data_IF_023143637734
#
_entry.id   IF_023143637734
#
_cell.length_a   1.000
_cell.length_b   1.000
_cell.length_c   1.000
_cell.angle_alpha   90.00
_cell.angle_beta   90.00
_cell.angle_gamma   90.00
#
_symmetry.space_group_name_H-M   'P 1'
#
loop_
_entity.id
_entity.type
_entity.pdbx_description
1 polymer ?
#
# COMPACT_ATOMS: atom_id res chain seq x y z
N UNK A 1 14.91 -5.65 -19.03
CA UNK A 1 14.01 -6.23 -17.69
C UNK A 1 12.68 -5.69 -18.11
N UNK A 2 11.93 -6.46 -18.26
CA UNK A 2 10.27 -6.22 -18.24
C UNK A 2 9.98 -5.25 -16.89
N UNK A 3 9.19 -4.40 -17.38
CA UNK A 3 8.92 -3.51 -15.95
C UNK A 3 8.46 -4.25 -15.01
N UNK A 4 8.51 -4.35 -13.57
CA UNK A 4 8.31 -5.33 -12.53
C UNK A 4 6.67 -3.75 -12.52
N UNK A 5 5.52 -4.74 -11.51
CA UNK A 5 4.44 -4.38 -11.12
C UNK A 5 4.96 -3.92 -9.61
N UNK A 6 4.43 -2.80 -9.37
CA UNK A 6 5.22 -2.46 -7.87
C UNK A 6 3.37 -2.58 -6.92
N UNK A 7 3.46 -3.77 -5.71
CA UNK A 7 2.67 -4.00 -4.49
C UNK A 7 2.40 -3.08 -3.91
N UNK A 8 1.20 -2.33 -3.33
CA UNK A 8 1.41 -1.51 -2.31
C UNK A 8 0.47 -1.94 -1.03
N UNK A 9 0.84 -2.60 -0.16
CA UNK A 9 0.11 -2.77 1.58
C UNK A 9 -0.57 -1.27 1.95
N UNK A 10 -1.63 -0.93 1.62
CA UNK A 10 -2.42 0.17 2.19
C UNK A 10 -3.36 -0.23 3.18
N UNK A 11 -4.17 1.00 3.25
CA UNK A 11 -5.39 1.21 3.97
C UNK A 11 -4.96 1.31 5.36
N UNK A 12 -3.77 1.55 5.68
CA UNK A 12 -3.33 2.31 7.33
C UNK A 12 -3.62 3.62 7.57
N UNK A 13 -4.58 4.15 6.87
CA UNK A 13 -5.35 5.42 6.44
C UNK A 13 -5.56 5.50 4.76
N UNK A 14 -7.08 5.39 4.93
CA UNK A 14 -7.67 4.70 3.21
C UNK A 14 -7.04 6.06 2.52
N UNK A 15 -7.18 7.37 3.54
CA UNK A 15 -7.10 8.58 2.71
C UNK A 15 -5.49 8.83 2.36
N UNK A 16 -4.94 8.19 3.34
CA UNK A 16 -3.13 8.44 3.42
C UNK A 16 -2.74 7.65 2.09
N UNK A 17 -3.53 6.13 1.77
CA UNK A 17 -2.95 5.42 0.81
C UNK A 17 -3.34 5.99 -0.57
N UNK A 18 -4.73 7.19 -0.64
CA UNK A 18 -5.29 7.59 -1.95
C UNK A 18 -3.74 8.83 -2.24
N UNK A 19 -3.76 9.42 -0.93
CA UNK A 19 -2.62 10.59 -0.94
C UNK A 19 -1.18 10.22 -1.33
N UNK A 20 -1.04 8.83 -0.92
CA UNK A 20 0.45 8.23 -1.32
C UNK A 20 0.33 7.91 -3.20
N UNK A 21 -0.97 7.14 -3.67
CA UNK A 21 -0.70 6.88 -5.04
C UNK A 21 -0.46 8.38 -5.63
N UNK A 22 -1.36 9.24 -5.30
CA UNK A 22 -1.16 10.51 -5.71
C UNK A 22 -0.07 11.18 -6.10
N UNK A 23 0.89 11.11 -4.87
CA UNK A 23 2.33 11.78 -4.92
C UNK A 23 2.96 10.47 -5.67
N UNK A 24 2.75 9.28 -5.56
CA UNK A 24 3.64 8.33 -6.76
C UNK A 24 3.68 9.13 -8.31
N UNK A 25 2.27 9.10 -8.21
CA UNK A 25 1.63 9.72 -9.84
C UNK A 25 2.29 11.09 -10.13
N UNK A 26 2.08 11.90 -9.68
CA UNK A 26 2.77 13.06 -9.29
C UNK A 26 4.49 13.67 -9.62
N UNK A 27 5.38 12.70 -9.15
CA UNK A 27 6.57 12.41 -8.58
C UNK A 27 7.16 11.24 -10.08
N UNK A 28 6.80 10.75 -10.72
CA UNK A 28 7.15 9.93 -11.46
C UNK A 28 7.66 10.37 -12.68
N UNK A 29 8.72 10.80 -12.97
CA UNK A 29 9.10 11.25 -14.47
C UNK A 29 8.80 9.81 -15.48
N UNK A 30 7.76 10.73 -16.31
CA UNK A 30 7.27 10.55 -17.76
C UNK A 30 7.02 11.01 -18.98
N UNK A 31 7.00 10.55 -20.03
CA UNK A 31 7.17 11.05 -21.16
C UNK A 31 5.96 10.81 -21.97
N UNK A 32 4.66 10.13 -21.43
CA UNK A 32 3.86 9.30 -21.60
C UNK A 32 2.85 8.71 -20.67
N UNK A 33 1.35 9.12 -20.61
CA UNK A 33 0.60 8.44 -19.52
C UNK A 33 0.99 6.72 -19.21
N UNK A 34 1.62 5.97 -20.21
CA UNK A 34 1.68 4.81 -20.09
C UNK A 34 2.90 4.12 -19.41
N UNK A 35 4.08 5.59 -18.88
CA UNK A 35 5.40 5.55 -18.31
C UNK A 35 5.34 5.59 -16.74
N UNK A 36 3.74 5.47 -16.93
CA UNK A 36 3.77 5.97 -14.97
C UNK A 36 3.94 3.87 -14.36
N UNK A 37 4.08 3.91 -13.19
CA UNK A 37 4.43 2.53 -12.63
C UNK A 37 2.94 1.77 -12.50
N UNK A 38 2.73 0.54 -13.07
CA UNK A 38 1.59 -0.90 -13.03
C UNK A 38 2.00 -1.03 -11.53
N UNK A 39 0.90 -0.57 -10.59
CA UNK A 39 0.85 -0.47 -9.35
C UNK A 39 -0.54 -1.21 -9.18
N UNK A 40 -0.43 -2.65 -8.20
CA UNK A 40 -1.41 -2.98 -7.57
C UNK A 40 -1.46 -2.81 -6.10
N UNK A 41 -2.45 -1.83 -5.43
CA UNK A 41 -2.80 -1.61 -4.06
C UNK A 41 -4.47 -2.43 -3.76
N UNK A 42 -3.49 -2.93 -2.63
CA UNK A 42 -4.19 -3.46 -1.13
C UNK A 42 -4.74 -2.52 -0.48
N UNK A 43 -5.80 -1.69 0.03
CA UNK A 43 -6.04 -0.68 0.49
C UNK A 43 -7.62 -1.32 1.64
N UNK A 44 -7.02 -2.29 2.36
CA UNK A 44 -7.52 -3.13 3.45
C UNK A 44 -7.87 -1.77 4.76
N UNK A 45 -8.85 -1.11 5.07
CA UNK A 45 -8.90 -0.44 6.25
C UNK A 45 -8.97 -1.51 7.39
N UNK A 46 -9.02 -2.67 7.20
CA UNK A 46 -9.64 -3.77 8.15
C UNK A 46 -8.71 -4.24 9.21
N UNK A 47 -7.35 -3.93 8.65
CA UNK A 47 -5.75 -4.14 9.26
C UNK A 47 -6.32 -3.59 10.52
N UNK A 48 -5.44 -4.16 11.95
CA UNK A 48 -5.71 -3.74 13.37
C UNK A 48 -5.15 -2.50 13.44
N UNK A 49 -5.48 -1.53 14.53
CA UNK A 49 -4.60 -0.54 15.01
C UNK A 49 -3.44 -0.59 15.20
N UNK A 50 -2.35 -0.29 14.06
CA UNK A 50 -1.30 -0.38 14.25
C UNK A 50 -0.53 0.35 16.10
N UNK A 51 -0.92 1.43 16.31
CA UNK A 51 -1.07 2.16 17.68
C UNK A 51 -1.32 1.43 18.82
N UNK A 52 -2.72 0.75 18.70
CA UNK A 52 -2.90 0.02 19.53
C UNK A 52 -1.94 -1.17 19.71
N UNK A 53 -2.08 -2.07 19.04
CA UNK A 53 -0.94 -3.31 18.62
C UNK A 53 0.42 -2.47 19.19
N UNK A 54 1.16 -1.59 19.00
CA UNK A 54 2.46 -1.21 19.65
C UNK A 54 2.43 -1.01 21.20
N UNK A 55 0.94 -0.32 21.37
CA UNK A 55 0.78 0.32 23.23
C UNK A 55 0.48 -1.07 23.51
N UNK A 56 0.29 -2.27 22.71
CA UNK A 56 -0.56 -3.87 24.02
C UNK A 56 -1.82 -3.85 24.00
N UNK A 57 -2.37 -2.98 23.88
CA UNK A 57 -3.97 -2.56 23.87
C UNK A 57 -4.77 -3.15 22.50
N UNK A 58 -3.89 -3.80 21.75
CA UNK A 58 -4.58 -3.79 20.61
C UNK A 58 -4.15 -5.04 19.91
N UNK A 59 -4.88 -6.39 18.88
CA UNK A 59 -4.13 -6.97 18.64
C UNK A 59 -3.63 -6.78 17.16
N UNK A 60 -2.55 -7.69 17.31
CA UNK A 60 -1.64 -7.83 16.17
C UNK A 60 -1.58 -7.69 14.73
N UNK A 61 -1.48 -6.02 14.26
CA UNK A 61 -1.52 -6.36 12.55
C UNK A 61 -0.57 -7.61 11.79
N UNK A 62 0.00 -7.89 12.28
CA UNK A 62 1.65 -8.48 11.43
C UNK A 62 0.73 -9.53 10.65
N UNK A 63 -0.50 -10.94 10.76
CA UNK A 63 -0.89 -11.33 10.33
C UNK A 63 -1.93 -10.91 9.10
N UNK A 64 -2.62 -9.77 9.33
CA UNK A 64 -2.98 -8.76 8.29
C UNK A 64 -2.36 -8.24 7.50
N UNK A 65 -0.59 -7.75 7.43
CA UNK A 65 0.09 -7.35 6.51
C UNK A 65 0.47 -8.53 5.82
N UNK A 66 1.32 -9.39 6.06
CA UNK A 66 1.28 -10.60 5.78
C UNK A 66 0.22 -11.41 4.88
N UNK A 67 -0.97 -11.37 4.97
CA UNK A 67 -1.96 -11.36 3.86
C UNK A 67 -2.03 -10.51 2.45
N UNK A 68 -1.75 -9.29 3.02
CA UNK A 68 -1.52 -8.49 2.37
C UNK A 68 -0.52 -8.44 1.48
N UNK A 69 0.69 -8.64 1.64
CA UNK A 69 1.96 -9.06 1.09
C UNK A 69 1.76 -10.04 0.03
N UNK A 70 0.67 -11.03 0.90
CA UNK A 70 0.66 -12.18 -0.06
C UNK A 70 -0.39 -12.09 -1.57
N UNK A 71 -1.12 -11.19 -1.09
CA UNK A 71 -2.28 -11.06 -2.31
C UNK A 71 -1.82 -9.60 -3.50
N UNK A 72 0.05 -9.39 -3.46
CA UNK A 72 0.56 -8.38 -3.46
C UNK A 72 1.62 -9.43 -4.65
N UNK A 73 2.43 -10.39 -4.04
CA UNK A 73 3.04 -11.17 -4.89
C UNK A 73 2.83 -12.44 -6.00
#
# INVERSE_FOLDING_TARGET
>A
MSPKTVGVIGGLGPMATVAFMNSVLKHTPIKTNRDHLHMIVDCNPKVPDINAAILGIGPSAASALAAGGRRLE
#
